data_IF_281988648162
#
_entry.id   IF_281988648162
#
_cell.length_a   1.000
_cell.length_b   1.000
_cell.length_c   1.000
_cell.angle_alpha   90.00
_cell.angle_beta   90.00
_cell.angle_gamma   90.00
#
_symmetry.space_group_name_H-M   'P 1'
#
loop_
_entity.id
_entity.type
_entity.pdbx_description
1 polymer ?
#
# COMPACT_ATOMS: atom_id res chain seq x y z
N UNK A 1 -10.28 -0.78 19.94
CA UNK A 1 -9.12 -1.20 19.22
C UNK A 1 -8.06 -0.97 19.77
N UNK A 2 -6.92 -2.00 18.99
CA UNK A 2 -5.44 -2.15 19.83
C UNK A 2 -4.61 -0.54 19.08
N UNK A 3 -3.87 -0.02 20.29
CA UNK A 3 -3.06 0.87 19.63
C UNK A 3 -1.99 0.48 20.16
N UNK A 4 -1.21 -0.53 18.86
CA UNK A 4 -0.05 -1.64 19.01
C UNK A 4 1.02 -0.24 17.88
N UNK A 5 2.61 -0.12 18.41
CA UNK A 5 3.30 1.02 17.49
C UNK A 5 3.89 -0.62 16.41
N UNK A 6 2.96 -0.41 15.62
CA UNK A 6 3.10 -1.60 13.85
C UNK A 6 4.78 -0.75 13.55
N UNK A 7 5.62 -1.73 13.16
CA UNK A 7 6.56 -1.23 12.33
C UNK A 7 5.99 -1.18 10.41
N UNK A 8 6.27 0.18 10.50
CA UNK A 8 6.25 0.41 9.10
C UNK A 8 6.74 -0.80 7.72
N UNK A 9 6.17 -0.78 7.08
CA UNK A 9 6.83 -1.94 5.96
C UNK A 9 8.40 -1.53 5.75
N UNK A 10 8.81 -0.12 5.47
CA UNK A 10 10.18 0.29 5.53
C UNK A 10 11.20 -0.42 7.07
N UNK A 11 10.64 -0.47 7.87
CA UNK A 11 11.17 -1.01 9.11
C UNK A 11 10.90 -2.79 8.72
N UNK A 12 10.14 -3.51 8.61
CA UNK A 12 10.25 -5.38 8.00
C UNK A 12 11.31 -5.70 7.26
N UNK A 13 12.32 -4.92 6.90
CA UNK A 13 13.73 -5.13 6.04
C UNK A 13 14.51 -5.57 7.58
N UNK A 14 14.61 -5.50 8.60
CA UNK A 14 15.21 -5.17 9.87
C UNK A 14 14.74 -6.55 10.44
N UNK A 15 16.10 -7.29 11.18
CA UNK A 15 16.05 -8.12 11.95
C UNK A 15 15.11 -8.29 12.83
N UNK A 16 14.36 -6.17 13.58
CA UNK A 16 13.64 -6.30 14.88
C UNK A 16 12.78 -7.43 14.57
N UNK A 17 12.46 -7.58 15.99
CA UNK A 17 10.99 -8.44 16.87
C UNK A 17 9.71 -8.01 15.76
N UNK A 18 8.66 -8.73 15.57
CA UNK A 18 7.48 -8.62 14.84
C UNK A 18 6.40 -8.91 16.07
N UNK A 19 5.85 -7.87 16.65
CA UNK A 19 4.99 -7.92 17.05
C UNK A 19 3.89 -8.50 16.67
N UNK A 20 3.47 -10.04 17.06
CA UNK A 20 2.56 -10.89 16.16
C UNK A 20 1.27 -10.71 17.50
N UNK A 21 0.15 -11.23 16.42
CA UNK A 21 -1.83 -11.28 17.95
C UNK A 21 -1.29 -12.48 18.67
N UNK A 22 -0.67 -13.68 18.40
CA UNK A 22 -0.48 -14.69 19.14
C UNK A 22 0.57 -14.68 20.80
N UNK A 23 1.34 -13.24 20.36
CA UNK A 23 2.47 -13.01 21.39
C UNK A 23 1.31 -12.10 22.76
N UNK A 24 0.14 -11.73 22.71
CA UNK A 24 -0.87 -11.36 23.63
C UNK A 24 -2.42 -12.06 23.40
N UNK A 25 -2.42 -12.46 22.44
CA UNK A 25 -3.57 -13.94 22.58
C UNK A 25 -3.47 -14.97 22.61
N UNK A 26 -2.00 -15.59 22.72
CA UNK A 26 -1.66 -17.28 22.61
C UNK A 26 -1.86 -17.53 21.06
N UNK A 27 -1.14 -19.01 21.06
CA UNK A 27 -1.42 -19.94 20.07
C UNK A 27 -3.15 -20.26 19.47
N UNK A 28 -3.14 -20.52 20.64
CA UNK A 28 -4.73 -21.17 20.64
C UNK A 28 -5.86 -20.41 21.31
N UNK A 29 -6.11 -19.50 20.35
CA UNK A 29 -7.09 -18.49 20.88
C UNK A 29 -8.13 -18.38 21.35
N UNK A 30 -9.14 -19.64 20.39
CA UNK A 30 -10.26 -19.73 20.04
C UNK A 30 -10.95 -21.01 20.81
N UNK A 31 -11.89 -21.20 21.44
CA UNK A 31 -12.60 -22.38 21.88
C UNK A 31 -12.93 -23.89 20.69
N UNK A 32 -12.86 -23.50 19.33
CA UNK A 32 -13.15 -24.00 18.78
C UNK A 32 -12.02 -24.83 17.63
N UNK A 33 -11.44 -25.85 18.05
CA UNK A 33 -9.94 -26.40 17.60
C UNK A 33 -9.87 -25.93 15.95
N UNK A 34 -11.32 -26.08 15.42
CA UNK A 34 -10.78 -26.00 14.08
C UNK A 34 -10.00 -24.51 13.42
N UNK A 35 -10.63 -23.09 14.18
CA UNK A 35 -10.12 -22.63 14.14
C UNK A 35 -8.65 -22.13 14.39
N UNK A 36 -8.41 -22.86 15.53
CA UNK A 36 -6.89 -22.52 15.87
C UNK A 36 -6.14 -23.38 14.50
N UNK A 37 -6.32 -24.92 14.36
CA UNK A 37 -6.21 -24.99 13.12
C UNK A 37 -6.28 -24.19 11.34
N UNK A 38 -6.83 -23.27 11.37
CA UNK A 38 -7.20 -22.35 10.45
C UNK A 38 -5.75 -21.19 10.92
N UNK A 39 -5.44 -21.18 11.67
CA UNK A 39 -4.52 -19.98 12.07
C UNK A 39 -2.79 -20.08 11.19
N UNK A 40 -2.44 -21.58 10.99
CA UNK A 40 -1.31 -22.29 10.09
C UNK A 40 -1.66 -21.65 9.18
N UNK A 41 -2.80 -21.68 8.37
CA UNK A 41 -2.64 -20.94 6.81
C UNK A 41 -3.98 -19.60 6.52
N UNK A 42 -3.91 -19.99 7.64
CA UNK A 42 -5.35 -18.17 7.44
C UNK A 42 -4.51 -17.42 8.62
N UNK A 43 -4.22 -15.53 8.01
CA UNK A 43 -3.58 -14.92 9.08
C UNK A 43 -4.79 -14.40 9.77
N UNK A 44 -5.03 -14.24 11.28
CA UNK A 44 -5.97 -13.33 12.04
C UNK A 44 -6.70 -12.56 11.48
N UNK A 45 -5.87 -11.64 11.51
CA UNK A 45 -6.49 -10.36 10.64
C UNK A 45 -7.63 -11.04 9.33
N UNK A 46 -7.35 -12.14 8.80
CA UNK A 46 -8.49 -12.25 7.68
C UNK A 46 -9.97 -12.47 7.86
N UNK A 47 -9.83 -13.10 9.14
CA UNK A 47 -11.23 -13.34 9.80
C UNK A 47 -11.33 -12.32 10.59
N UNK A 48 -10.67 -11.09 11.20
CA UNK A 48 -10.86 -10.39 12.36
C UNK A 48 -10.98 -8.95 11.78
N UNK A 49 -10.16 -8.68 10.53
CA UNK A 49 -10.52 -7.18 9.73
C UNK A 49 -11.12 -7.83 8.68
N UNK A 50 -12.52 -7.18 8.56
CA UNK A 50 -13.11 -7.65 7.47
C UNK A 50 -13.66 -6.59 6.58
N UNK A 51 -13.44 -4.92 6.99
CA UNK A 51 -13.21 -4.03 5.53
C UNK A 51 -11.77 -3.31 6.67
N UNK A 52 -11.31 -2.27 5.40
CA UNK A 52 -10.32 -1.37 5.88
C UNK A 52 -11.20 -0.06 5.74
N UNK A 53 -10.29 0.78 6.69
CA UNK A 53 -10.45 2.12 6.76
C UNK A 53 -12.26 2.54 7.56
N UNK A 54 -12.56 1.58 8.03
CA UNK A 54 -14.23 1.67 8.94
C UNK A 54 -13.92 2.88 9.71
N UNK A 55 -13.40 2.84 10.70
CA UNK A 55 -13.35 4.50 11.42
C UNK A 55 -12.99 5.98 10.46
N UNK A 56 -12.05 5.87 9.72
CA UNK A 56 -11.62 7.11 8.67
C UNK A 56 -11.10 6.76 7.57
N UNK A 57 -11.57 7.12 6.93
CA UNK A 57 -11.63 7.12 4.98
C UNK A 57 -9.92 6.63 4.80
N UNK A 58 -9.77 6.07 3.71
CA UNK A 58 -7.94 5.54 3.16
C UNK A 58 -8.44 6.22 1.68
N UNK A 59 -6.69 6.85 1.28
CA UNK A 59 -6.54 6.83 -0.25
C UNK A 59 -6.31 5.49 -0.51
N UNK A 60 -7.15 5.07 -1.84
CA UNK A 60 -7.23 4.27 -2.35
C UNK A 60 -6.80 4.61 -4.04
N UNK A 61 -6.72 5.48 -4.15
CA UNK A 61 -6.15 6.30 -5.66
C UNK A 61 -5.50 7.19 -5.64
N UNK A 62 -4.15 7.39 -6.70
CA UNK A 62 -3.54 9.07 -6.68
C UNK A 62 -3.03 9.22 -8.10
N UNK A 63 -3.34 9.88 -8.89
CA UNK A 63 -3.09 10.47 -10.04
C UNK A 63 -1.81 11.71 -9.97
N UNK A 64 -0.46 11.62 -10.56
CA UNK A 64 0.02 12.58 -10.68
C UNK A 64 0.11 13.49 -12.01
N UNK A 65 -0.34 12.63 -12.39
CA UNK A 65 -0.40 13.49 -14.09
C UNK A 65 -1.13 14.99 -13.71
N UNK A 66 -2.14 14.60 -12.87
CA UNK A 66 -2.87 15.62 -12.66
C UNK A 66 -2.47 17.13 -11.68
N UNK A 67 -1.03 16.90 -11.37
CA UNK A 67 -0.40 18.07 -10.83
C UNK A 67 -0.52 19.31 -10.96
N UNK A 68 -0.08 20.42 -10.84
CA UNK A 68 0.34 21.84 -11.35
C UNK A 68 -0.99 22.28 -11.84
N UNK A 69 -2.26 21.79 -11.97
CA UNK A 69 -3.18 22.11 -12.38
C UNK A 69 -4.33 23.53 -11.70
N UNK A 70 -4.27 24.49 -12.06
CA UNK A 70 -5.14 25.58 -11.44
C UNK A 70 -6.88 25.62 -11.30
N UNK A 71 -6.73 24.52 -10.23
CA UNK A 71 -8.33 24.23 -10.13
C UNK A 71 -8.80 24.68 -8.45
N UNK A 72 -10.21 24.88 -8.78
CA UNK A 72 -11.06 25.17 -7.07
C UNK A 72 -10.47 23.79 -6.64
N UNK A 73 -10.27 23.80 -5.50
CA UNK A 73 -10.26 22.48 -4.03
C UNK A 73 -11.61 22.01 -3.96
N UNK A 74 -11.59 20.92 -4.39
CA UNK A 74 -12.70 20.07 -4.20
C UNK A 74 -12.60 18.82 -3.02
N UNK A 75 -13.55 18.84 -2.15
CA UNK A 75 -13.69 18.05 -1.24
C UNK A 75 -14.58 16.62 -1.15
N UNK A 76 -14.62 15.57 -1.27
CA UNK A 76 -15.76 14.30 -1.09
C UNK A 76 -16.54 14.50 -0.26
N UNK A 77 -16.83 12.97 -0.12
CA UNK A 77 -18.32 13.14 0.48
C UNK A 77 -18.07 12.70 2.59
N UNK A 78 -16.52 12.69 2.39
CA UNK A 78 -15.80 12.72 3.49
C UNK A 78 -15.49 14.16 4.25
N UNK A 79 -15.07 15.30 3.13
CA UNK A 79 -14.44 16.32 4.05
C UNK A 79 -13.17 16.84 3.41
N UNK A 80 -12.26 15.00 3.10
CA UNK A 80 -11.26 15.75 2.46
C UNK A 80 -11.29 15.69 1.13
N UNK A 81 -9.63 16.17 0.84
CA UNK A 81 -9.29 17.12 -0.25
C UNK A 81 -9.35 16.06 -1.52
N UNK A 82 -9.95 16.21 -2.81
CA UNK A 82 -9.32 15.48 -3.51
C UNK A 82 -8.31 15.98 -4.92
N UNK A 83 -7.91 16.73 -4.75
CA UNK A 83 -6.90 17.53 -5.09
C UNK A 83 -6.05 18.48 -4.28
N UNK A 84 -4.55 18.32 -4.41
CA UNK A 84 -3.82 19.55 -4.20
C UNK A 84 -2.88 19.24 -5.61
N UNK A 85 -2.65 21.06 -5.66
CA UNK A 85 -1.60 21.24 -6.90
C UNK A 85 -0.62 20.77 -7.00
N UNK A 86 0.25 20.53 -5.76
CA UNK A 86 1.65 19.82 -5.82
C UNK A 86 1.78 18.27 -5.75
N UNK A 87 0.53 17.47 -5.77
CA UNK A 87 0.31 16.17 -5.18
C UNK A 87 -0.89 15.54 -6.39
N UNK A 88 -1.97 16.41 -7.52
CA UNK A 88 -2.73 15.58 -8.08
C UNK A 88 -3.85 15.06 -7.65
N UNK A 89 -4.04 14.05 -8.14
CA UNK A 89 -5.68 14.04 -7.77
C UNK A 89 -5.54 12.74 -6.91
N UNK A 90 -6.65 12.49 -6.29
CA UNK A 90 -6.40 11.06 -5.00
C UNK A 90 -8.12 11.31 -4.93
N UNK A 91 -8.61 9.99 -4.70
CA UNK A 91 -10.01 9.02 -4.17
C UNK A 91 -9.67 8.21 -2.88
N UNK A 92 -10.51 8.92 -2.00
CA UNK A 92 -10.91 8.07 -0.63
C UNK A 92 -11.59 7.13 -0.27
N UNK A 93 -11.56 6.30 0.44
CA UNK A 93 -12.93 5.08 0.97
C UNK A 93 -12.92 4.94 1.86
N UNK A 94 -14.02 4.90 2.72
CA UNK A 94 -14.58 3.73 3.76
C UNK A 94 -14.73 2.53 3.77
N UNK A 95 -14.76 1.56 4.32
CA UNK A 95 -15.05 0.04 4.37
C UNK A 95 -14.40 -0.51 3.43
N UNK A 96 -13.37 -0.13 3.10
CA UNK A 96 -12.90 -0.74 1.78
C UNK A 96 -12.70 -2.42 2.00
N UNK A 97 -13.10 -2.97 1.19
CA UNK A 97 -13.07 -4.53 1.02
C UNK A 97 -11.59 -5.00 0.67
N UNK A 98 -11.20 -5.69 1.66
CA UNK A 98 -9.37 -6.28 1.55
C UNK A 98 -9.49 -7.18 0.13
N UNK A 99 -8.47 -7.46 -0.37
CA UNK A 99 -7.98 -8.23 -1.40
C UNK A 99 -7.02 -9.20 -0.48
N UNK A 100 -7.44 -10.82 -0.88
CA UNK A 100 -6.93 -12.03 0.16
C UNK A 100 -5.72 -11.95 -0.77
N UNK A 101 -4.72 -11.88 -0.20
CA UNK A 101 -3.38 -13.19 -1.22
C UNK A 101 -2.42 -13.99 0.13
N UNK A 102 -1.73 -14.60 -0.78
CA UNK A 102 -0.79 -15.73 0.65
C UNK A 102 0.78 -14.75 0.60
N UNK A 103 0.57 -14.73 1.75
CA UNK A 103 2.03 -14.31 2.68
C UNK A 103 2.60 -14.68 3.24
N UNK A 104 3.79 -14.69 3.19
CA UNK A 104 5.19 -15.50 3.73
C UNK A 104 5.83 -14.76 4.40
N UNK A 105 5.69 -13.31 5.05
CA UNK A 105 6.61 -12.57 5.81
C UNK A 105 7.34 -11.95 5.05
N UNK A 106 7.49 -11.87 3.14
CA UNK A 106 8.18 -11.51 2.54
C UNK A 106 7.69 -10.30 1.88
N UNK A 107 8.30 -9.28 1.23
CA UNK A 107 8.01 -8.80 0.13
C UNK A 107 9.07 -8.28 -1.09
N UNK A 108 8.53 -8.87 -1.68
CA UNK A 108 9.16 -7.57 -3.30
C UNK A 108 9.00 -6.24 -3.59
N UNK A 109 9.97 -5.62 -4.13
CA UNK A 109 10.12 -4.32 -3.89
C UNK A 109 10.49 -3.98 -5.26
N UNK A 110 9.38 -2.68 -6.12
CA UNK A 110 10.94 -2.20 -7.14
C UNK A 110 11.56 -1.04 -6.30
N UNK A 111 12.67 -1.23 -5.94
CA UNK A 111 14.02 -0.51 -6.66
C UNK A 111 14.33 0.94 -7.05
N UNK A 112 14.86 1.85 -6.66
CA UNK A 112 15.37 2.97 -7.80
C UNK A 112 16.22 2.35 -8.87
N UNK A 113 16.03 2.84 -10.13
CA UNK A 113 16.61 2.11 -11.08
C UNK A 113 16.24 0.65 -11.73
N UNK A 114 15.19 0.04 -11.15
CA UNK A 114 14.76 -1.26 -11.75
C UNK A 114 13.73 -0.64 -12.92
N UNK A 115 13.85 -1.57 -14.25
CA UNK A 115 12.91 -1.59 -15.47
C UNK A 115 12.15 -1.87 -14.81
N UNK A 116 10.79 -1.36 -15.66
CA UNK A 116 9.38 -1.23 -15.93
C UNK A 116 9.01 -1.90 -17.28
N UNK A 117 7.93 -2.13 -17.34
CA UNK A 117 6.94 -2.31 -18.94
C UNK A 117 5.84 -1.50 -18.08
N UNK A 118 6.14 -0.53 -19.14
CA UNK A 118 5.15 0.29 -19.07
C UNK A 118 3.72 0.17 -19.55
N UNK A 119 3.26 -0.80 -20.50
CA UNK A 119 2.22 -1.44 -21.18
C UNK A 119 1.94 -2.37 -19.93
N UNK A 120 1.89 -2.66 -18.81
CA UNK A 120 1.54 -3.39 -17.87
C UNK A 120 1.67 -2.55 -16.21
N UNK A 121 0.85 -2.97 -15.16
CA UNK A 121 0.57 -2.45 -13.95
C UNK A 121 2.26 -2.65 -13.09
N UNK A 122 2.54 -2.05 -12.76
CA UNK A 122 3.90 -1.99 -11.61
C UNK A 122 3.55 -2.41 -10.01
N UNK A 123 3.77 -3.36 -9.51
CA UNK A 123 3.68 -3.82 -8.66
C UNK A 123 4.89 -2.54 -7.91
N UNK A 124 4.65 -1.81 -6.93
CA UNK A 124 5.78 -1.11 -6.30
C UNK A 124 6.24 -1.86 -5.05
N UNK A 125 5.05 -2.64 -4.10
CA UNK A 125 5.39 -3.52 -3.38
C UNK A 125 4.62 -4.84 -3.72
N UNK A 126 5.06 -5.86 -3.84
CA UNK A 126 4.21 -7.33 -3.84
C UNK A 126 4.85 -8.11 -2.75
N UNK A 127 3.58 -8.55 -2.13
CA UNK A 127 3.73 -9.81 -1.30
C UNK A 127 3.86 -10.99 -1.57
N UNK A 128 5.17 -11.77 -0.90
CA UNK A 128 5.52 -13.09 -1.77
C UNK A 128 4.67 -14.09 -0.85
N UNK A 129 4.82 -15.51 -1.18
CA UNK A 129 4.36 -16.57 -1.02
C UNK A 129 3.00 -16.91 -1.56
N UNK A 130 2.87 -18.42 -2.05
CA UNK A 130 1.97 -19.03 -2.81
C UNK A 130 1.13 -20.00 -1.50
N UNK A 131 0.04 -21.06 -2.11
CA UNK A 131 -0.71 -21.73 -1.43
C UNK A 131 0.38 -23.21 -1.40
N UNK A 132 1.59 -22.97 -2.06
CA UNK A 132 2.52 -24.84 -2.02
C UNK A 132 3.50 -24.30 -0.91
N UNK A 133 4.07 -22.89 -0.71
CA UNK A 133 4.51 -22.33 0.56
C UNK A 133 4.19 -22.49 2.26
N UNK A 134 4.98 -23.34 2.52
CA UNK A 134 4.58 -23.75 4.23
C UNK A 134 4.32 -22.44 4.78
N UNK A 135 5.35 -21.51 4.60
CA UNK A 135 4.87 -20.24 5.32
C UNK A 135 4.53 -19.85 5.26
N UNK A 136 3.42 -19.60 4.16
CA UNK A 136 2.68 -18.30 3.49
C UNK A 136 1.41 -18.61 4.07
N UNK A 137 0.39 -17.30 4.71
CA UNK A 137 -0.63 -17.93 4.72
C UNK A 137 -1.84 -16.50 4.29
N UNK A 138 -2.95 -17.25 4.05
CA UNK A 138 -4.14 -16.05 3.61
C UNK A 138 -3.92 -14.45 4.35
N UNK A 139 -4.04 -13.50 3.76
CA UNK A 139 -3.92 -12.09 4.89
C UNK A 139 -4.65 -11.41 3.66
N UNK A 140 -5.04 -10.34 4.37
CA UNK A 140 -5.79 -9.77 3.55
C UNK A 140 -5.10 -8.05 3.59
N UNK A 141 -5.27 -7.45 2.09
CA UNK A 141 -4.48 -6.46 1.87
C UNK A 141 -5.42 -5.34 1.73
N UNK A 142 -5.30 -4.06 1.37
CA UNK A 142 -5.53 -3.07 1.15
C UNK A 142 -4.65 -2.88 -0.31
N UNK A 143 -5.20 -2.75 -1.41
CA UNK A 143 -4.89 -2.15 -3.06
C UNK A 143 -4.48 -0.56 -3.15
N UNK A 144 -3.43 -0.14 -2.98
CA UNK A 144 -3.61 1.00 -3.64
C UNK A 144 -3.05 1.34 -4.84
N UNK A 145 -3.70 2.58 -5.69
CA UNK A 145 -3.33 1.99 -7.20
C UNK A 145 -3.15 3.47 -7.77
N UNK A 146 -2.20 4.12 -8.25
CA UNK A 146 -2.31 5.49 -8.67
C UNK A 146 -1.31 5.35 -10.37
N UNK A 147 -0.87 6.82 -10.67
CA UNK A 147 -0.36 7.37 -11.85
C UNK A 147 0.71 7.73 -11.09
N UNK A 148 1.72 7.77 -11.85
CA UNK A 148 3.21 7.88 -11.44
C UNK A 148 4.24 7.89 -12.82
N UNK A 149 4.82 9.47 -13.05
CA UNK A 149 5.47 9.81 -14.16
C UNK A 149 6.95 8.94 -14.32
N UNK A 150 6.90 8.04 -15.45
CA UNK A 150 8.04 7.23 -15.71
C UNK A 150 8.76 7.87 -16.71
N UNK A 151 10.24 7.62 -16.65
CA UNK A 151 11.31 8.30 -17.76
C UNK A 151 11.06 7.17 -18.78
N UNK A 152 10.65 7.43 -20.24
CA UNK A 152 10.34 6.31 -21.61
C UNK A 152 11.52 6.00 -21.85
N UNK A 153 13.32 6.75 -21.98
CA UNK A 153 14.20 6.71 -22.26
C UNK A 153 14.90 5.33 -20.87
N UNK A 154 14.75 5.74 -20.02
CA UNK A 154 15.35 4.34 -19.10
C UNK A 154 14.62 3.29 -18.65
N UNK A 155 13.46 3.90 -19.16
CA UNK A 155 12.07 2.73 -18.51
C UNK A 155 12.14 2.46 -17.17
N UNK A 156 12.24 3.57 -16.59
CA UNK A 156 12.22 3.62 -14.96
C UNK A 156 11.44 4.10 -14.46
N UNK A 157 10.69 4.36 -13.10
CA UNK A 157 9.58 5.23 -12.36
C UNK A 157 10.66 6.25 -12.49
N UNK A 158 10.20 7.32 -12.71
CA UNK A 158 10.92 9.25 -12.67
C UNK A 158 11.02 9.04 -11.23
N UNK A 159 12.18 9.99 -10.67
CA UNK A 159 12.67 10.20 -9.02
C UNK A 159 12.89 11.81 -9.92
N UNK A 160 11.45 12.64 -9.81
CA UNK A 160 11.12 13.87 -9.98
C UNK A 160 11.91 14.87 -8.80
N UNK A 161 12.90 15.78 -9.17
CA UNK A 161 13.03 16.50 -8.43
C UNK A 161 12.15 17.56 -8.42
N UNK A 162 11.18 17.46 -7.00
CA UNK A 162 10.32 18.37 -6.60
C UNK A 162 10.74 19.43 -5.86
N UNK A 163 11.27 19.96 -4.65
CA UNK A 163 11.69 21.12 -3.65
C UNK A 163 12.77 21.89 -4.89
N UNK A 164 12.74 23.13 -5.39
CA UNK A 164 13.20 23.63 -6.22
C UNK A 164 12.73 23.08 -7.57
N UNK A 165 12.13 22.32 -8.09
CA UNK A 165 11.77 21.72 -9.26
C UNK A 165 10.37 21.61 -9.69
N UNK A 166 9.81 20.48 -9.68
CA UNK A 166 8.15 20.87 -10.29
C UNK A 166 7.70 21.48 -9.57
N UNK A 167 7.53 21.50 -8.58
CA UNK A 167 6.49 22.20 -7.43
C UNK A 167 7.03 23.95 -7.72
N UNK A 168 8.04 24.11 -8.36
CA UNK A 168 8.04 25.67 -8.70
C UNK A 168 7.57 26.10 -10.11
N UNK A 169 7.57 25.13 -10.93
CA UNK A 169 7.28 25.41 -12.28
C UNK A 169 6.83 24.53 -13.40
N UNK A 170 6.02 23.30 -12.79
CA UNK A 170 5.37 22.44 -12.81
C UNK A 170 5.19 21.75 -14.19
N UNK A 171 6.56 21.48 -14.50
CA UNK A 171 7.00 20.75 -16.14
C UNK A 171 7.39 19.62 -15.29
N UNK A 172 6.69 18.35 -16.00
CA UNK A 172 7.58 17.38 -15.54
C UNK A 172 8.61 16.98 -16.70
N UNK A 173 8.87 17.70 -17.77
CA UNK A 173 9.95 16.85 -18.72
C UNK A 173 11.22 17.68 -18.17
N UNK A 174 11.07 19.03 -17.65
CA UNK A 174 12.03 19.56 -16.71
C UNK A 174 12.58 19.01 -15.48
N UNK A 175 11.66 18.53 -14.44
CA UNK A 175 11.67 17.72 -13.41
C UNK A 175 12.32 16.18 -13.03
N UNK A 176 12.52 15.74 -14.33
CA UNK A 176 12.75 13.99 -14.86
C UNK A 176 13.86 14.66 -15.15
N UNK A 177 14.35 15.58 -16.21
CA UNK A 177 16.03 16.14 -16.67
C UNK A 177 16.77 16.28 -15.66
#
# INVERSE_FOLDING_TARGET
GHVIPGESMAVSLGKGARVACADCHGETPHRIPTYNRHTKRVACETCHVQVFAKGLPTKVWWDWSKAGQDRPLAKDKYGLETYVKIKGEFKWEKDVPPTYLWYNGETARYLMGDTIDPAKVVSLNKPLGDRKDSKARVMPVKVMRGKQPYDKALKTIAAPHLFGGYWNHFDWNRAIA
#
